data_IF_881743094435
#
_entry.id   IF_881743094435
#
_cell.length_a   1.000
_cell.length_b   1.000
_cell.length_c   1.000
_cell.angle_alpha   90.00
_cell.angle_beta   90.00
_cell.angle_gamma   90.00
#
_symmetry.space_group_name_H-M   'P 1'
#
loop_
_entity.id
_entity.type
_entity.pdbx_description
1 polymer ?
#
# COMPACT_ATOMS: atom_id res chain seq x y z
N UNK A 1 -5.80 4.30 -17.18
CA UNK A 1 -5.87 2.84 -17.48
C UNK A 1 -5.51 1.23 -16.52
N UNK A 2 -3.88 1.47 -16.72
CA UNK A 2 -3.42 0.52 -16.12
C UNK A 2 -3.01 0.63 -14.21
N UNK A 3 -3.49 2.11 -13.99
CA UNK A 3 -3.35 1.77 -12.55
C UNK A 3 -4.29 1.15 -11.81
N UNK A 4 -5.27 1.19 -12.05
CA UNK A 4 -6.42 0.38 -11.23
C UNK A 4 -5.70 -1.18 -11.28
N UNK A 5 -5.31 -1.77 -12.06
CA UNK A 5 -4.78 -3.00 -12.44
C UNK A 5 -3.36 -2.89 -11.25
N UNK A 6 -3.14 -1.93 -10.94
CA UNK A 6 -1.84 -1.64 -9.94
C UNK A 6 -2.01 -2.16 -8.42
N UNK A 7 -3.40 -1.08 -7.98
CA UNK A 7 -3.74 -1.26 -6.78
C UNK A 7 -4.54 -2.59 -6.91
N UNK A 8 -5.09 -3.31 -7.92
CA UNK A 8 -5.19 -4.64 -7.50
C UNK A 8 -4.30 -5.86 -7.29
N UNK A 9 -3.28 -5.18 -7.51
CA UNK A 9 -1.50 -6.33 -7.88
C UNK A 9 -1.33 -6.09 -6.22
N UNK A 10 -1.41 -5.22 -5.64
CA UNK A 10 -1.17 -5.01 -4.04
C UNK A 10 -2.26 -6.35 -3.20
N UNK A 11 -3.47 -6.60 -4.11
CA UNK A 11 -4.65 -7.24 -3.39
C UNK A 11 -4.13 -9.37 -4.14
N UNK A 12 -3.53 -9.63 -4.51
CA UNK A 12 -2.82 -10.76 -5.04
C UNK A 12 -1.90 -10.67 -5.89
N UNK A 13 -0.89 -11.62 -6.12
CA UNK A 13 -0.37 -11.32 -7.52
C UNK A 13 -1.34 -11.72 -8.10
N UNK A 14 -2.46 -10.97 -8.17
CA UNK A 14 -2.81 -10.99 -9.52
C UNK A 14 -2.50 -10.53 -10.54
N UNK A 15 -1.80 -11.75 -11.27
CA UNK A 15 -1.54 -11.44 -12.56
C UNK A 15 -3.37 -11.68 -12.76
N UNK A 16 -3.85 -10.47 -12.73
CA UNK A 16 -4.74 -10.79 -14.18
C UNK A 16 -3.79 -10.72 -15.04
N UNK A 17 -3.75 -12.02 -15.44
CA UNK A 17 -3.22 -12.75 -17.16
C UNK A 17 -3.61 -11.42 -17.67
N UNK A 18 -3.14 -10.22 -17.71
CA UNK A 18 -3.46 -9.07 -18.32
C UNK A 18 -4.32 -9.97 -19.91
N UNK A 19 -5.73 -9.58 -20.49
CA UNK A 19 -5.66 -9.60 -21.30
C UNK A 19 -5.40 -8.63 -22.48
N UNK A 20 -3.84 -8.99 -22.59
CA UNK A 20 -3.09 -8.28 -23.74
C UNK A 20 -3.54 -8.02 -24.91
N UNK A 21 -5.07 -8.26 -24.91
CA UNK A 21 -5.96 -8.60 -25.59
C UNK A 21 -7.27 -7.55 -26.05
N UNK A 22 -7.20 -6.86 -25.26
CA UNK A 22 -8.35 -5.43 -25.22
C UNK A 22 -7.48 -4.33 -25.88
N UNK A 23 -6.74 -3.85 -26.80
CA UNK A 23 -6.14 -3.08 -27.54
C UNK A 23 -6.07 -3.42 -28.90
N UNK A 24 -7.06 -3.80 -29.64
CA UNK A 24 -7.20 -4.51 -31.19
C UNK A 24 -7.78 -3.16 -31.56
N UNK A 25 -7.71 -2.01 -31.51
CA UNK A 25 -7.87 -0.92 -32.61
C UNK A 25 -7.79 -1.17 -34.12
N UNK A 26 -8.98 -1.27 -34.74
CA UNK A 26 -9.03 -1.65 -36.22
C UNK A 26 -8.92 -0.48 -36.76
N UNK A 27 -7.54 -0.14 -37.15
CA UNK A 27 -7.09 0.78 -37.51
C UNK A 27 -6.86 0.03 -39.32
N UNK A 28 -6.88 0.80 -40.55
CA UNK A 28 -5.97 -0.18 -41.76
C UNK A 28 -4.70 0.07 -41.65
N UNK A 29 -4.08 -1.37 -42.45
CA UNK A 29 -2.66 -1.34 -42.01
C UNK A 29 -1.42 -0.36 -43.28
N UNK A 30 -1.25 0.93 -42.37
CA UNK A 30 -0.45 1.66 -42.83
C UNK A 30 0.87 0.77 -43.15
N UNK A 31 1.43 1.34 -44.12
CA UNK A 31 3.17 0.52 -45.07
C UNK A 31 3.95 0.62 -43.29
N UNK A 32 4.50 -0.81 -43.34
CA UNK A 32 5.41 -1.30 -42.47
C UNK A 32 6.13 -0.15 -42.02
N UNK A 33 6.24 0.51 -40.87
CA UNK A 33 7.72 1.33 -40.11
C UNK A 33 8.25 0.26 -40.06
N UNK A 34 9.80 0.82 -40.05
CA UNK A 34 10.87 0.22 -39.77
C UNK A 34 11.05 -0.65 -38.41
N UNK A 35 11.05 -1.97 -38.28
CA UNK A 35 11.05 -2.53 -36.46
C UNK A 35 11.41 -1.60 -35.79
N UNK A 36 10.83 -1.74 -34.31
CA UNK A 36 11.19 -0.99 -33.40
C UNK A 36 12.18 -1.09 -32.54
N UNK A 37 13.59 -0.92 -32.20
CA UNK A 37 14.88 -1.49 -31.51
C UNK A 37 14.28 -2.08 -30.69
N UNK A 38 14.93 -3.60 -30.29
CA UNK A 38 14.83 -4.34 -29.48
C UNK A 38 14.43 -3.73 -27.70
N UNK A 39 13.06 -3.67 -27.09
CA UNK A 39 13.23 -3.18 -26.07
C UNK A 39 13.84 -3.98 -25.49
N UNK A 40 14.99 -3.31 -24.00
CA UNK A 40 15.48 -4.33 -23.54
C UNK A 40 14.48 -4.91 -22.60
N UNK A 41 15.18 -6.24 -22.58
CA UNK A 41 14.08 -7.44 -21.98
C UNK A 41 14.59 -7.43 -20.26
N UNK A 42 13.81 -6.88 -19.05
CA UNK A 42 14.28 -7.23 -18.07
C UNK A 42 13.77 -8.47 -17.60
N UNK A 43 13.84 -9.26 -18.70
CA UNK A 43 13.63 -10.88 -18.16
C UNK A 43 14.22 -11.64 -18.77
N UNK A 44 15.09 -12.75 -18.08
CA UNK A 44 16.09 -13.91 -18.25
C UNK A 44 15.32 -15.69 -17.75
N UNK A 45 15.29 -16.38 -18.80
CA UNK A 45 15.24 -17.25 -18.19
C UNK A 45 13.06 -17.44 -17.49
N UNK A 46 12.84 -16.63 -17.52
CA UNK A 46 11.46 -16.75 -17.50
C UNK A 46 11.90 -15.62 -15.95
N UNK A 47 13.07 -15.51 -15.59
CA UNK A 47 12.75 -14.40 -14.58
C UNK A 47 13.19 -12.76 -15.06
N UNK A 48 11.40 -11.94 -13.83
CA UNK A 48 11.85 -11.17 -14.35
C UNK A 48 12.56 -10.16 -13.25
N UNK A 49 13.33 -9.16 -13.68
CA UNK A 49 14.10 -8.10 -12.91
C UNK A 49 13.43 -6.76 -12.79
N UNK A 50 13.28 -6.35 -12.05
CA UNK A 50 12.94 -4.86 -11.69
C UNK A 50 13.21 -3.97 -10.48
N UNK A 51 13.37 -2.73 -10.41
CA UNK A 51 13.58 -1.89 -9.45
C UNK A 51 13.38 -0.67 -9.63
N UNK A 52 13.13 0.26 -8.34
CA UNK A 52 12.90 1.69 -8.30
C UNK A 52 14.03 2.69 -7.30
N UNK A 53 14.03 3.13 -7.50
CA UNK A 53 14.63 4.53 -6.45
C UNK A 53 13.70 5.52 -6.48
N UNK A 54 13.61 5.95 -5.45
CA UNK A 54 12.19 7.27 -5.20
C UNK A 54 12.96 7.97 -3.63
N UNK A 55 13.27 9.40 -4.20
CA UNK A 55 13.69 10.43 -3.58
C UNK A 55 12.73 11.48 -3.66
N UNK A 56 13.00 12.21 -2.43
CA UNK A 56 12.19 13.55 -2.22
C UNK A 56 12.94 14.90 -1.29
N UNK A 57 11.80 16.01 -1.54
CA UNK A 57 12.73 16.75 -0.79
C UNK A 57 10.63 17.65 -0.21
N UNK A 58 10.76 17.26 1.64
CA UNK A 58 9.35 18.01 1.85
C UNK A 58 9.59 19.05 2.87
N UNK A 59 9.22 20.44 2.07
CA UNK A 59 9.01 21.87 2.71
C UNK A 59 7.77 21.61 3.92
N UNK A 60 8.17 21.35 5.21
CA UNK A 60 7.05 21.50 6.40
C UNK A 60 7.00 22.93 6.66
N UNK A 61 5.06 23.70 6.57
CA UNK A 61 5.42 24.64 6.72
C UNK A 61 5.26 25.55 8.21
N UNK A 62 5.01 24.25 8.85
CA UNK A 62 5.45 24.63 10.24
C UNK A 62 6.44 24.76 10.97
N UNK A 63 7.55 24.27 10.33
CA UNK A 63 9.16 24.07 10.53
C UNK A 63 9.25 23.55 11.50
N UNK A 64 9.20 22.00 12.09
CA UNK A 64 9.16 21.32 12.96
C UNK A 64 10.48 21.14 13.65
N UNK A 65 10.86 21.77 14.76
CA UNK A 65 12.22 21.42 15.00
C UNK A 65 12.69 19.70 14.88
N UNK A 66 11.92 18.83 15.33
CA UNK A 66 11.86 17.40 15.21
C UNK A 66 12.29 16.80 13.83
N UNK A 67 12.17 17.93 12.20
CA UNK A 67 12.41 17.76 11.04
C UNK A 67 11.42 16.30 10.74
N UNK A 68 10.37 16.53 11.33
CA UNK A 68 9.45 15.44 10.81
C UNK A 68 7.89 15.89 10.52
N UNK A 69 7.45 15.30 9.16
CA UNK A 69 6.31 15.33 8.76
C UNK A 69 5.47 14.13 9.82
N UNK A 70 4.29 14.40 10.96
CA UNK A 70 3.81 13.89 11.65
C UNK A 70 2.83 13.35 10.78
N UNK A 71 2.41 11.98 11.11
CA UNK A 71 1.07 10.84 10.46
C UNK A 71 1.42 10.51 8.42
N UNK A 72 2.57 11.17 8.55
CA UNK A 72 3.07 11.13 7.47
C UNK A 72 4.39 9.81 7.21
N UNK A 73 3.94 8.77 6.97
CA UNK A 73 5.03 7.63 7.25
C UNK A 73 6.03 7.18 6.02
N UNK A 74 6.07 7.20 4.88
CA UNK A 74 6.61 7.29 3.90
C UNK A 74 7.85 8.69 3.34
N UNK A 75 6.89 10.17 3.18
CA UNK A 75 7.55 11.51 3.30
C UNK A 75 7.47 11.81 4.59
N UNK A 76 8.00 10.83 5.95
CA UNK A 76 8.41 11.38 6.97
C UNK A 76 8.94 12.43 7.39
N UNK A 77 10.31 12.38 6.89
CA UNK A 77 11.14 13.70 7.20
C UNK A 77 10.99 14.75 6.32
N UNK A 78 10.94 15.91 7.37
CA UNK A 78 10.31 17.25 7.07
C UNK A 78 11.53 18.34 6.95
N UNK A 79 11.69 19.29 5.91
CA UNK A 79 12.56 20.32 5.47
C UNK A 79 14.46 19.62 5.22
N UNK A 80 13.96 18.66 4.40
CA UNK A 80 15.64 18.21 3.85
C UNK A 80 15.18 17.34 2.67
N UNK A 81 16.35 16.60 2.06
CA UNK A 81 16.12 15.75 0.99
C UNK A 81 16.42 14.61 1.73
N UNK A 82 15.71 13.33 1.34
CA UNK A 82 15.60 11.95 1.59
C UNK A 82 15.41 10.88 0.28
N UNK A 83 16.32 10.23 0.57
CA UNK A 83 15.49 8.52 0.29
C UNK A 83 14.40 7.77 0.36
N UNK A 84 13.01 7.82 -0.28
CA UNK A 84 11.67 6.99 0.48
C UNK A 84 12.61 5.66 0.52
N UNK A 85 12.66 5.33 -0.95
CA UNK A 85 12.87 3.81 -1.06
C UNK A 85 13.97 3.62 -2.23
N UNK A 86 14.68 2.88 -1.99
CA UNK A 86 15.66 1.98 -2.84
C UNK A 86 15.42 0.54 -3.58
N UNK A 87 14.58 -0.11 -4.22
CA UNK A 87 13.81 -1.37 -4.06
C UNK A 87 14.66 -1.98 -5.11
N UNK A 88 14.44 -3.60 -5.50
CA UNK A 88 15.01 -4.22 -6.53
C UNK A 88 14.05 -5.56 -6.21
N UNK A 89 13.11 -6.22 -7.49
CA UNK A 89 12.70 -7.12 -7.15
C UNK A 89 12.83 -8.61 -8.40
N UNK A 90 12.64 -9.26 -8.09
CA UNK A 90 12.68 -10.58 -8.56
C UNK A 90 12.06 -11.97 -8.76
N UNK A 91 11.14 -11.66 -9.61
CA UNK A 91 10.22 -12.37 -9.69
C UNK A 91 9.71 -13.78 -10.88
N UNK A 92 9.26 -14.62 -10.98
CA UNK A 92 8.89 -15.53 -11.83
C UNK A 92 7.42 -15.50 -11.67
N UNK A 93 6.77 -16.03 -12.60
CA UNK A 93 5.32 -15.99 -12.70
C UNK A 93 5.04 -17.56 -12.35
N UNK A 94 3.60 -17.83 -11.49
CA UNK A 94 3.51 -19.16 -11.50
C UNK A 94 3.60 -20.24 -12.65
N UNK A 95 4.19 -21.24 -13.22
CA UNK A 95 3.60 -22.03 -14.18
C UNK A 95 4.55 -23.45 -13.80
N UNK A 96 3.97 -24.30 -13.22
CA UNK A 96 2.87 -24.01 -12.02
C UNK A 96 3.44 -23.26 -10.71
N UNK A 97 4.62 -23.04 -10.61
CA UNK A 97 5.38 -23.13 -9.26
C UNK A 97 5.96 -21.52 -9.51
N UNK A 98 5.73 -20.44 -8.78
CA UNK A 98 6.24 -19.37 -9.06
C UNK A 98 7.12 -18.30 -7.77
N UNK A 99 7.87 -17.31 -7.46
CA UNK A 99 8.21 -16.94 -6.60
C UNK A 99 8.18 -15.14 -7.16
N UNK A 100 8.33 -14.35 -5.36
CA UNK A 100 8.85 -13.31 -5.84
C UNK A 100 9.71 -12.72 -5.00
N UNK A 101 10.75 -12.15 -5.25
CA UNK A 101 11.46 -11.66 -4.27
C UNK A 101 11.33 -9.81 -4.14
N UNK A 102 10.95 -9.34 -2.93
CA UNK A 102 11.69 -7.78 -2.82
C UNK A 102 12.26 -7.23 -2.17
N UNK A 103 13.26 -6.89 -1.97
CA UNK A 103 14.72 -6.03 -1.29
C UNK A 103 14.26 -4.55 -1.58
N UNK A 104 14.52 -3.90 -0.25
CA UNK A 104 14.40 -2.46 -0.77
C UNK A 104 15.42 -2.23 0.95
N UNK A 105 15.93 -0.67 0.63
CA UNK A 105 16.20 0.48 1.79
C UNK A 105 15.91 1.51 1.67
N UNK A 106 15.65 2.69 2.55
CA UNK A 106 15.11 3.90 2.90
C UNK A 106 14.48 3.61 3.70
N UNK A 107 13.66 5.14 4.14
CA UNK A 107 12.26 5.43 5.34
C UNK A 107 11.28 4.17 5.15
N UNK A 108 10.85 4.12 3.97
CA UNK A 108 9.82 3.61 3.58
C UNK A 108 9.71 2.06 4.63
N UNK A 109 11.02 1.31 4.10
CA UNK A 109 11.50 0.29 5.08
C UNK A 109 11.56 0.10 7.10
N UNK A 110 12.08 1.72 7.03
CA UNK A 110 12.26 1.38 8.66
C UNK A 110 10.80 1.75 9.30
N UNK A 111 9.93 2.35 8.41
CA UNK A 111 8.29 2.18 8.89
C UNK A 111 7.54 1.33 8.91
N UNK A 112 7.46 0.35 7.76
CA UNK A 112 6.63 -0.59 7.29
C UNK A 112 6.82 -1.87 8.72
N UNK A 113 8.56 -1.84 9.12
CA UNK A 113 9.18 -2.38 10.16
C UNK A 113 9.16 -2.03 11.12
N UNK A 114 8.54 -1.05 11.70
CA UNK A 114 8.85 -0.25 13.12
C UNK A 114 7.78 -0.72 14.12
N UNK A 115 6.96 -1.60 13.58
CA UNK A 115 6.35 -2.89 14.87
C UNK A 115 6.34 -3.94 15.05
N UNK A 116 7.73 -4.52 14.31
CA UNK A 116 8.20 -5.87 14.48
C UNK A 116 9.36 -6.24 15.52
N UNK A 117 8.57 -6.84 16.26
CA UNK A 117 9.28 -7.62 17.75
C UNK A 117 11.09 -7.27 17.84
N UNK A 118 11.21 -6.31 18.82
CA UNK A 118 12.65 -5.78 19.31
C UNK A 118 13.36 -7.31 18.77
N UNK A 119 14.53 -6.93 18.52
CA UNK A 119 15.35 -8.71 18.34
C UNK A 119 15.38 -9.36 16.87
N UNK A 120 14.22 -9.32 15.96
CA UNK A 120 14.29 -9.69 14.55
C UNK A 120 15.50 -9.29 13.83
N UNK A 121 16.01 -10.11 13.44
CA UNK A 121 17.37 -9.92 12.78
C UNK A 121 17.15 -8.52 11.52
N UNK A 122 18.41 -7.72 11.96
CA UNK A 122 17.89 -6.71 11.59
C UNK A 122 18.06 -6.49 9.59
N UNK A 123 18.29 -7.84 8.98
CA UNK A 123 18.06 -7.61 7.90
C UNK A 123 16.76 -8.26 6.98
N UNK A 124 15.57 -8.78 7.83
CA UNK A 124 14.39 -8.93 7.83
C UNK A 124 13.87 -7.70 7.49
N UNK A 125 14.39 -6.38 7.80
CA UNK A 125 13.76 -5.00 7.47
C UNK A 125 13.95 -4.73 6.11
N UNK A 126 14.97 -5.28 5.12
CA UNK A 126 14.92 -5.12 3.99
C UNK A 126 14.44 -6.07 2.98
N UNK A 127 13.37 -6.85 3.69
CA UNK A 127 12.57 -8.12 2.18
C UNK A 127 11.08 -7.20 2.92
N UNK A 128 10.04 -6.92 2.00
CA UNK A 128 8.96 -6.57 1.39
C UNK A 128 8.24 -7.67 1.16
N UNK A 129 8.81 -8.40 0.53
CA UNK A 129 8.36 -9.78 -0.01
C UNK A 129 9.22 -10.45 -0.41
N UNK A 130 8.77 -11.86 0.09
CA UNK A 130 9.38 -13.49 0.04
C UNK A 130 8.41 -14.06 -0.35
N UNK A 131 8.10 -14.80 -1.42
CA UNK A 131 7.14 -15.45 -0.81
C UNK A 131 7.44 -16.99 -2.13
N UNK A 132 6.66 -18.19 -2.25
CA UNK A 132 6.41 -19.01 -3.59
C UNK A 132 5.09 -18.51 -3.89
N UNK A 133 4.78 -19.02 -4.87
CA UNK A 133 3.34 -19.34 -5.40
C UNK A 133 3.03 -20.72 -5.75
N UNK A 134 2.65 -21.50 -6.18
CA UNK A 134 1.50 -22.47 -6.37
C UNK A 134 0.54 -22.19 -7.63
N UNK A 135 0.30 -22.75 -8.77
CA UNK A 135 -0.72 -22.37 -9.49
C UNK A 135 -1.32 -23.84 -10.50
N UNK A 136 -1.91 -24.56 -9.76
CA UNK A 136 -2.01 -26.15 -10.50
C UNK A 136 -2.66 -25.71 -11.98
N UNK A 137 -1.99 -25.80 -13.01
CA UNK A 137 -2.76 -25.61 -14.19
C UNK A 137 -4.21 -26.32 -14.14
N UNK A 138 -4.67 -27.65 -13.55
CA UNK A 138 -6.36 -27.95 -13.72
C UNK A 138 -6.91 -27.36 -12.64
N UNK A 139 -6.44 -26.13 -11.34
CA UNK A 139 -7.25 -25.92 -10.61
C UNK A 139 -7.52 -24.64 -10.67
N UNK A 140 -8.26 -24.65 -11.86
CA UNK A 140 -9.63 -23.09 -12.55
C UNK A 140 -8.56 -21.89 -12.25
N UNK A 141 -7.61 -21.66 -12.39
CA UNK A 141 -6.94 -20.68 -11.47
C UNK A 141 -6.87 -19.95 -10.01
N UNK A 142 -7.15 -21.34 -9.25
CA UNK A 142 -6.71 -20.93 -8.06
C UNK A 142 -5.03 -20.92 -7.79
N UNK A 143 -4.80 -19.94 -6.51
CA UNK A 143 -3.22 -19.82 -6.80
C UNK A 143 -3.40 -19.83 -5.47
N UNK A 144 -1.73 -20.07 -4.46
CA UNK A 144 -1.56 -20.04 -3.33
C UNK A 144 -0.22 -20.05 -3.09
N UNK A 145 -0.33 -18.48 -2.13
CA UNK A 145 1.20 -17.99 -1.90
C UNK A 145 1.57 -18.19 -0.61
N UNK A 146 2.85 -18.63 0.00
CA UNK A 146 3.57 -18.84 0.86
C UNK A 146 4.32 -17.79 1.14
N UNK A 147 5.00 -17.60 2.42
CA UNK A 147 5.37 -16.62 2.76
C UNK A 147 5.57 -15.05 3.27
N UNK A 148 6.47 -14.23 3.12
CA UNK A 148 5.97 -12.53 3.18
C UNK A 148 5.42 -12.01 2.10
N UNK A 149 3.76 -11.62 2.06
CA UNK A 149 3.90 -10.74 1.31
C UNK A 149 2.86 -9.15 1.46
N UNK A 150 3.01 -8.83 0.62
CA UNK A 150 2.28 -7.07 0.87
C UNK A 150 0.79 -7.01 1.06
N UNK A 151 0.38 -6.46 2.06
CA UNK A 151 -1.47 -6.55 2.13
C UNK A 151 -2.45 -6.23 1.15
N UNK A 152 -3.70 -7.22 1.31
CA UNK A 152 -4.72 -6.59 0.21
C UNK A 152 -5.31 -5.61 0.59
N UNK A 153 -5.41 -4.91 1.71
CA UNK A 153 -6.09 -4.25 2.01
C UNK A 153 -5.75 -2.61 1.99
N UNK A 154 -6.70 -1.57 1.42
CA UNK A 154 -6.57 -0.24 0.87
C UNK A 154 -6.65 0.02 -0.15
N UNK A 155 -6.75 1.21 -0.83
CA UNK A 155 -6.57 1.48 -2.35
C UNK A 155 -5.00 2.11 -2.32
N UNK A 156 -4.12 2.23 -1.80
CA UNK A 156 -2.56 2.16 -1.84
C UNK A 156 -1.91 1.16 -2.18
N UNK A 157 -0.73 1.25 -2.65
CA UNK A 157 0.51 0.52 -2.11
C UNK A 157 1.51 1.04 -1.62
N UNK A 158 2.72 0.46 -1.19
CA UNK A 158 4.00 0.81 -0.60
C UNK A 158 4.33 1.89 -1.76
N UNK A 159 4.48 0.99 -2.59
CA UNK A 159 5.44 2.11 -3.64
C UNK A 159 4.48 3.13 -4.46
N UNK A 160 5.45 4.53 -4.11
CA UNK A 160 5.02 5.47 -4.44
C UNK A 160 4.73 6.22 -6.21
N UNK A 161 4.91 5.42 -6.73
CA UNK A 161 5.32 4.84 -8.01
C UNK A 161 4.17 4.65 -8.33
N UNK A 162 3.34 3.88 -8.14
CA UNK A 162 2.20 3.22 -8.54
C UNK A 162 0.79 4.15 -7.84
N UNK A 163 0.75 4.64 -6.66
CA UNK A 163 -0.24 5.67 -6.13
C UNK A 163 -0.03 7.25 -7.35
N UNK A 164 -1.33 7.12 -7.16
CA UNK A 164 -1.84 8.50 -7.29
C UNK A 164 -1.35 10.09 -6.82
N UNK A 165 -0.85 9.69 -5.53
CA UNK A 165 -0.55 10.85 -4.78
C UNK A 165 0.64 10.31 -4.94
N UNK A 166 2.40 11.75 -4.50
CA UNK A 166 3.37 10.87 -3.65
C UNK A 166 3.11 10.54 -2.40
N UNK A 167 2.09 11.45 -1.65
CA UNK A 167 1.83 10.94 -0.07
C UNK A 167 0.88 10.01 0.04
N UNK A 168 1.32 8.64 1.11
CA UNK A 168 0.41 7.76 1.62
C UNK A 168 -0.64 8.63 1.96
N UNK A 169 -1.85 7.81 2.37
CA UNK A 169 -3.29 8.15 2.68
C UNK A 169 -2.81 8.01 3.99
N UNK A 170 -3.88 8.72 4.92
CA UNK A 170 -4.04 8.46 6.49
C UNK A 170 -4.78 6.68 6.34
N UNK A 171 -5.26 6.65 5.95
CA UNK A 171 -5.92 5.11 5.97
C UNK A 171 -4.60 3.99 5.61
N UNK A 172 -4.43 4.19 4.72
CA UNK A 172 -3.24 3.59 4.27
C UNK A 172 -2.34 3.53 5.61
N UNK A 173 -1.81 4.79 6.22
CA UNK A 173 -0.64 4.74 7.08
C UNK A 173 -1.10 4.37 7.98
N UNK A 174 -2.45 4.21 8.45
CA UNK A 174 -2.79 4.05 9.96
C UNK A 174 -3.90 3.10 10.15
N UNK A 175 -4.66 2.74 9.22
CA UNK A 175 -5.94 1.93 9.42
C UNK A 175 -5.95 0.50 9.57
N UNK A 176 -5.03 -0.02 8.60
CA UNK A 176 -4.27 -1.40 7.74
C UNK A 176 -3.11 -1.64 7.74
N UNK A 177 -2.55 -3.01 7.96
CA UNK A 177 -1.63 -3.56 8.07
C UNK A 177 -1.00 -3.40 6.61
N UNK A 178 0.53 -3.45 6.31
CA UNK A 178 1.60 -3.12 5.43
C UNK A 178 1.70 -4.62 4.74
N UNK A 179 1.99 -5.61 5.43
CA UNK A 179 2.63 -6.90 5.04
C UNK A 179 2.29 -7.78 5.56
N UNK A 180 1.94 -9.14 5.97
CA UNK A 180 1.92 -10.40 6.46
C UNK A 180 3.08 -11.70 6.01
N UNK A 181 2.85 -12.43 7.19
CA UNK A 181 4.09 -13.57 6.73
C UNK A 181 2.95 -14.81 6.91
N UNK A 182 2.80 -15.78 5.98
CA UNK A 182 1.78 -17.20 6.34
C UNK A 182 1.07 -17.42 5.10
N UNK A 183 0.33 -17.82 4.55
CA UNK A 183 -0.55 -18.09 3.74
C UNK A 183 -1.71 -17.44 3.09
N UNK A 184 -1.71 -16.96 1.85
CA UNK A 184 -2.95 -16.33 1.11
C UNK A 184 -3.20 -17.17 0.01
N UNK A 185 -4.16 -17.29 -0.92
CA UNK A 185 -5.33 -18.19 -1.74
C UNK A 185 -6.04 -17.03 -2.13
N UNK A 186 -6.25 -17.16 -3.74
CA UNK A 186 -6.93 -16.89 -4.50
C UNK A 186 -7.61 -17.35 -5.32
N UNK A 187 -8.81 -17.12 -5.77
CA UNK A 187 -9.53 -18.14 -6.60
C UNK A 187 -10.70 -17.18 -7.82
N UNK A 188 -10.80 -17.35 -8.98
CA UNK A 188 -11.65 -17.13 -9.64
C UNK A 188 -13.08 -17.58 -9.57
N UNK A 189 -13.96 -17.29 -8.74
CA UNK A 189 -15.20 -18.00 -8.68
C UNK A 189 -16.23 -17.60 -9.92
N UNK A 190 -15.90 -16.62 -10.56
CA UNK A 190 -16.65 -16.33 -11.56
C UNK A 190 -15.66 -15.40 -12.53
N UNK A 191 -16.62 -14.80 -13.90
CA UNK A 191 -15.56 -14.31 -15.17
C UNK A 191 -15.64 -12.57 -14.47
N UNK A 192 -16.37 -12.32 -13.09
CA UNK A 192 -16.00 -11.26 -12.55
C UNK A 192 -15.66 -11.17 -10.96
N UNK A 193 -15.63 -12.22 -10.59
CA UNK A 193 -15.52 -12.36 -8.99
C UNK A 193 -14.87 -13.58 -8.80
N UNK A 194 -13.42 -12.71 -7.88
CA UNK A 194 -12.63 -13.42 -7.15
C UNK A 194 -12.38 -13.81 -5.60
N UNK A 195 -12.27 -14.45 -5.18
CA UNK A 195 -12.15 -14.61 -4.22
C UNK A 195 -11.21 -15.36 -3.49
N UNK A 196 -10.65 -15.04 -2.00
CA UNK A 196 -9.49 -15.67 -1.05
C UNK A 196 -9.60 -15.53 0.21
N UNK A 197 -8.79 -16.36 0.52
CA UNK A 197 -8.61 -17.14 2.83
C UNK A 197 -7.17 -16.48 2.80
N UNK A 198 -6.54 -15.90 3.61
CA UNK A 198 -5.28 -15.86 3.86
C UNK A 198 -5.48 -16.82 5.92
N UNK A 199 -4.30 -17.26 6.06
CA UNK A 199 -3.69 -17.12 7.40
C UNK A 199 -2.40 -17.06 7.80
N UNK A 200 -2.17 -15.69 8.32
CA UNK A 200 -1.27 -15.39 8.54
C UNK A 200 -0.63 -14.94 10.51
N UNK A 201 0.95 -14.72 10.59
CA UNK A 201 0.67 -14.13 11.87
C UNK A 201 0.47 -13.43 12.52
N UNK A 202 -0.01 -12.15 11.90
CA UNK A 202 -0.50 -10.98 12.35
C UNK A 202 -0.62 -10.23 11.28
N UNK A 203 -0.20 -9.01 11.63
CA UNK A 203 -0.25 -7.04 11.23
C UNK A 203 1.32 -7.00 11.17
N UNK A 204 1.74 -7.00 10.41
CA UNK A 204 3.46 -6.47 10.05
C UNK A 204 4.71 -7.17 10.88
N UNK A 205 3.72 -8.64 10.80
CA UNK A 205 4.65 -9.43 11.71
C UNK A 205 5.05 -10.50 10.63
N UNK A 206 6.43 -10.60 10.77
CA UNK A 206 7.60 -11.75 9.67
C UNK A 206 7.96 -12.69 11.32
N UNK A 207 7.89 -12.27 12.13
CA UNK A 207 7.92 -13.21 13.51
C UNK A 207 6.38 -13.10 14.05
N UNK A 208 5.76 -13.94 14.49
CA UNK A 208 4.97 -14.03 15.33
C UNK A 208 4.93 -13.63 16.59
N UNK A 209 4.32 -12.28 17.11
CA UNK A 209 3.86 -11.74 18.70
C UNK A 209 3.18 -12.64 19.54
N UNK A 210 2.76 -13.52 19.12
CA UNK A 210 1.74 -14.44 20.28
C UNK A 210 2.04 -16.02 19.33
N UNK A 211 0.75 -16.76 19.52
CA UNK A 211 0.70 -18.16 19.23
C UNK A 211 -0.67 -18.22 18.11
N UNK A 212 -1.40 -17.37 18.22
CA UNK A 212 -2.33 -17.28 18.03
C UNK A 212 -2.53 -16.79 16.09
N UNK A 213 -3.72 -16.91 14.99
CA UNK A 213 -3.29 -16.67 13.56
C UNK A 213 -4.55 -15.57 13.15
N UNK A 214 -4.18 -14.96 12.63
CA UNK A 214 -4.94 -13.76 11.82
C UNK A 214 -5.56 -14.16 10.40
N UNK A 215 -6.75 -14.48 10.49
CA UNK A 215 -7.67 -14.77 9.24
C UNK A 215 -8.00 -13.54 8.13
N UNK A 216 -7.58 -13.72 7.03
CA UNK A 216 -8.40 -12.86 5.71
C UNK A 216 -9.41 -13.64 5.33
N UNK A 217 -10.49 -12.36 4.88
CA UNK A 217 -11.21 -13.01 3.85
C UNK A 217 -11.10 -11.36 2.76
N UNK A 218 -10.97 -12.10 1.23
CA UNK A 218 -10.39 -11.69 0.34
C UNK A 218 -11.74 -11.27 -0.75
N UNK A 219 -12.25 -10.45 -1.60
CA UNK A 219 -13.15 -10.39 -2.43
C UNK A 219 -13.22 -8.94 -3.10
N UNK A 220 -13.36 -9.46 -4.53
CA UNK A 220 -13.30 -8.24 -5.93
C UNK A 220 -14.19 -8.99 -7.14
N UNK A 221 -14.89 -7.96 -7.09
CA UNK A 221 -15.74 -8.02 -8.59
C UNK A 221 -15.62 -6.98 -9.43
N UNK A 222 -15.59 -7.46 -10.61
CA UNK A 222 -14.44 -6.57 -11.14
C UNK A 222 -15.11 -6.10 -12.97
N UNK A 223 -16.07 -5.16 -13.03
CA UNK A 223 -16.40 -4.82 -14.35
C UNK A 223 -15.78 -3.68 -15.00
N UNK A 224 -15.84 -3.36 -16.64
CA UNK A 224 -14.98 -2.50 -17.20
C UNK A 224 -15.03 -1.07 -17.04
N UNK A 225 -15.87 -0.75 -15.85
CA UNK A 225 -16.05 0.64 -15.43
C UNK A 225 -15.88 1.00 -13.94
N UNK A 226 -15.72 -0.51 -13.22
CA UNK A 226 -15.57 -0.31 -11.79
C UNK A 226 -14.97 -1.99 -11.45
N UNK A 227 -13.97 -1.18 -10.32
CA UNK A 227 -14.11 -2.66 -9.68
C UNK A 227 -14.08 -2.27 -7.89
N UNK A 228 -15.27 -3.25 -7.31
CA UNK A 228 -15.27 -3.07 -5.57
C UNK A 228 -14.62 -4.68 -5.51
N UNK A 229 -13.56 -4.14 -4.44
CA UNK A 229 -12.75 -5.41 -3.70
C UNK A 229 -13.27 -4.53 -2.22
N UNK A 230 -13.20 -5.78 -1.23
CA UNK A 230 -12.60 -5.77 -0.18
C UNK A 230 -12.24 -6.52 0.50
N UNK A 231 -11.61 -6.74 1.94
CA UNK A 231 -10.86 -7.34 2.56
C UNK A 231 -11.77 -7.50 4.13
N UNK A 232 -11.96 -8.30 5.20
CA UNK A 232 -11.63 -8.92 6.29
C UNK A 232 -10.57 -9.32 7.36
N UNK A 233 -10.35 -8.98 8.19
CA UNK A 233 -8.92 -9.75 8.23
C UNK A 233 -9.64 -9.48 10.46
N UNK A 234 -9.30 -10.88 11.08
CA UNK A 234 -9.67 -11.10 12.58
C UNK A 234 -8.51 -11.96 12.91
N UNK A 235 -8.38 -11.40 14.20
CA UNK A 235 -7.40 -12.58 14.73
C UNK A 235 -6.66 -12.01 16.04
N UNK A 236 -5.98 -12.62 16.79
CA UNK A 236 -5.36 -12.17 18.15
C UNK A 236 -4.07 -11.12 18.08
N UNK A 237 -3.68 -9.61 17.97
CA UNK A 237 -2.72 -9.11 17.63
C UNK A 237 -2.08 -8.16 19.04
N UNK A 238 -2.73 -9.05 20.07
CA UNK A 238 -1.83 -8.31 21.39
C UNK A 238 -0.72 -9.06 21.68
N UNK A 239 0.56 -8.43 22.06
CA UNK A 239 1.81 -9.09 22.27
C UNK A 239 1.54 -10.16 23.00
N UNK A 240 2.47 -11.31 23.22
CA UNK A 240 2.28 -11.90 23.89
C UNK A 240 1.10 -13.16 24.62
N UNK A 241 0.18 -12.73 23.93
CA UNK A 241 -1.25 -13.16 24.12
C UNK A 241 -1.71 -13.52 23.01
N UNK A 242 -2.84 -14.14 23.10
CA UNK A 242 -4.42 -14.74 22.43
C UNK A 242 -5.40 -14.25 22.98
N UNK A 243 -5.36 -13.37 24.01
CA UNK A 243 -6.52 -13.01 24.49
C UNK A 243 -6.84 -11.20 23.94
N UNK A 244 -7.67 -10.94 23.65
CA UNK A 244 -8.67 -9.68 22.90
C UNK A 244 -7.76 -9.84 21.30
N UNK A 245 -8.78 -9.58 20.70
CA UNK A 245 -8.74 -9.67 18.85
C UNK A 245 -9.11 -8.70 18.52
N UNK A 246 -8.51 -8.44 17.40
CA UNK A 246 -8.18 -7.53 15.88
C UNK A 246 -9.06 -7.64 15.20
N UNK A 247 -9.90 -6.67 14.89
CA UNK A 247 -10.83 -6.66 13.30
C UNK A 247 -10.86 -5.71 12.42
N UNK A 248 -10.51 -5.93 11.55
CA UNK A 248 -10.71 -4.80 10.14
C UNK A 248 -11.39 -5.36 8.98
N UNK A 249 -12.38 -4.46 8.42
CA UNK A 249 -13.48 -4.28 7.49
C UNK A 249 -12.41 -3.04 6.57
N UNK A 250 -11.99 -3.34 4.95
CA UNK A 250 -11.40 -2.62 4.50
C UNK A 250 -12.73 -3.17 2.90
N UNK A 251 -12.99 -1.58 2.71
CA UNK A 251 -13.66 -1.83 1.27
C UNK A 251 -13.37 -1.02 0.39
N UNK A 252 -12.76 -0.93 -0.71
CA UNK A 252 -12.48 -0.18 -1.89
C UNK A 252 -13.70 -0.09 -3.19
N UNK A 253 -13.80 0.77 -3.84
CA UNK A 253 -14.46 1.23 -4.92
C UNK A 253 -13.69 1.96 -5.96
N UNK A 254 -13.19 1.20 -7.01
CA UNK A 254 -12.34 1.98 -7.69
C UNK A 254 -13.24 2.42 -9.13
N UNK A 255 -13.47 3.67 -10.16
CA UNK A 255 -14.16 3.76 -10.77
C UNK A 255 -12.98 4.20 -11.96
N UNK A 256 -13.35 3.84 -13.14
CA UNK A 256 -12.91 3.98 -14.46
C UNK A 256 -13.52 4.73 -15.43
N UNK A 257 -14.75 6.02 -15.00
CA UNK A 257 -15.25 6.38 -16.24
C UNK A 257 -15.12 6.74 -17.52
N UNK A 258 -13.88 6.99 -17.74
CA UNK A 258 -12.98 7.07 -18.76
C UNK A 258 -11.66 6.69 -19.22
N UNK A 259 -10.88 7.01 -19.95
CA UNK A 259 -9.56 6.67 -20.08
C UNK A 259 -8.95 8.06 -19.23
N UNK A 260 -9.31 9.15 -19.26
CA UNK A 260 -8.60 10.08 -18.68
C UNK A 260 -9.12 10.26 -16.73
N UNK A 261 -10.22 9.78 -16.52
CA UNK A 261 -10.61 10.05 -15.28
C UNK A 261 -10.66 8.40 -14.20
N UNK A 262 -9.91 8.56 -13.47
CA UNK A 262 -10.07 7.62 -12.98
C UNK A 262 -10.63 7.98 -11.34
N UNK A 263 -11.11 7.32 -10.37
CA UNK A 263 -11.45 7.58 -9.00
C UNK A 263 -11.36 6.44 -8.04
N UNK A 264 -10.72 6.80 -6.83
CA UNK A 264 -11.37 5.61 -6.05
C UNK A 264 -12.03 5.98 -4.62
N UNK A 265 -12.84 5.09 -3.80
CA UNK A 265 -13.17 5.49 -2.13
C UNK A 265 -12.45 4.57 -2.05
N UNK A 266 -12.24 4.28 -1.00
CA UNK A 266 -11.64 3.92 0.59
C UNK A 266 -12.74 3.92 1.53
N UNK A 267 -12.52 3.11 2.10
CA UNK A 267 -13.42 3.24 3.29
C UNK A 267 -12.74 1.97 4.50
N UNK A 268 -12.52 2.35 5.67
CA UNK A 268 -11.58 1.19 6.46
C UNK A 268 -12.34 1.45 8.04
N UNK A 269 -13.02 0.15 8.59
CA UNK A 269 -13.36 0.38 9.98
C UNK A 269 -12.23 -0.74 10.63
N UNK A 270 -11.90 -0.48 11.75
CA UNK A 270 -11.08 -1.30 12.86
C UNK A 270 -11.33 -0.96 14.00
N UNK A 271 -11.12 -2.23 14.47
CA UNK A 271 -11.46 -2.55 16.30
C UNK A 271 -10.52 -3.57 16.70
N UNK A 272 -9.66 -2.92 18.17
CA UNK A 272 -8.60 -3.85 18.65
C UNK A 272 -9.44 -3.86 20.55
N UNK A 273 -9.33 -5.22 20.51
CA UNK A 273 -9.85 -5.28 21.60
C UNK A 273 -8.18 -5.76 22.86
N UNK A 274 -8.13 -4.48 23.48
CA UNK A 274 -6.41 -4.32 23.85
C UNK A 274 -6.80 -6.14 25.33
N UNK A 275 -5.37 -6.07 25.59
CA UNK A 275 -4.98 -7.14 26.14
C UNK A 275 -4.34 -6.37 27.26
N UNK A 276 -4.88 -7.02 28.94
CA UNK A 276 -4.71 -6.30 30.45
C UNK A 276 -4.10 -7.17 31.33
N UNK A 277 -2.74 -7.12 31.78
CA UNK A 277 -2.30 -7.79 32.90
C UNK A 277 -1.81 -7.01 33.77
N UNK A 278 -1.98 -7.77 35.15
CA UNK A 278 -1.38 -7.04 36.26
C UNK A 278 0.17 -6.85 36.18
N UNK A 279 0.75 -6.13 36.78
CA UNK A 279 2.25 -6.31 36.65
C UNK A 279 2.64 -7.43 37.23
N UNK A 280 3.74 -7.61 36.24
CA UNK A 280 4.56 -9.10 36.48
C UNK A 280 4.10 -10.09 36.55
N UNK A 281 2.43 -10.01 35.36
CA UNK A 281 1.65 -11.63 35.48
C UNK A 281 1.72 -11.76 34.09
N UNK A 282 1.80 -12.85 33.94
CA UNK A 282 1.82 -13.80 32.63
C UNK A 282 0.28 -14.05 32.52
N UNK A 283 -0.51 -13.93 33.12
CA UNK A 283 -2.20 -14.05 32.94
C UNK A 283 -2.57 -12.88 32.28
N UNK A 284 -3.47 -12.62 30.86
CA UNK A 284 -3.97 -11.57 30.34
C UNK A 284 -5.44 -12.15 30.76
N UNK A 285 -5.91 -10.57 30.41
CA UNK A 285 -7.65 -10.41 30.56
C UNK A 285 -7.97 -9.56 28.97
N UNK A 286 -9.42 -9.68 28.95
CA UNK A 286 -9.72 -8.62 28.08
C UNK A 286 -10.23 -7.25 28.99
N UNK A 287 -9.34 -6.53 28.30
CA UNK A 287 -9.64 -5.07 28.50
C UNK A 287 -10.44 -4.27 27.80
N UNK A 288 -10.35 -2.71 27.15
CA UNK A 288 -11.19 -1.98 26.64
C UNK A 288 -10.83 -2.30 25.39
N UNK A 289 -12.17 -1.71 24.42
CA UNK A 289 -12.14 -1.61 23.09
C UNK A 289 -11.77 -0.42 22.86
N UNK A 290 -10.64 -0.53 21.66
CA UNK A 290 -10.16 0.61 20.81
C UNK A 290 -10.97 0.45 19.12
N UNK A 291 -11.25 1.63 19.09
CA UNK A 291 -11.52 1.45 17.37
C UNK A 291 -11.31 2.33 16.78
N UNK A 292 -10.93 2.49 15.01
CA UNK A 292 -11.08 3.35 14.55
C UNK A 292 -11.38 3.85 12.81
N UNK A 293 -11.81 4.19 12.36
CA UNK A 293 -12.34 4.64 11.09
C UNK A 293 -11.96 5.25 10.65
N UNK A 294 -12.24 5.49 8.77
CA UNK A 294 -11.89 6.67 8.16
C UNK A 294 -12.35 6.21 6.41
N UNK A 295 -12.61 7.30 5.60
CA UNK A 295 -12.77 7.24 3.93
C UNK A 295 -11.52 8.58 3.98
N UNK A 296 -11.31 7.62 2.56
CA UNK A 296 -10.28 8.04 1.70
C UNK A 296 -11.19 8.40 0.42
N UNK A 297 -10.67 9.98 -0.58
CA UNK A 297 -11.33 9.76 -1.87
C UNK A 297 -10.44 10.42 -2.62
N UNK A 298 -9.85 9.93 -3.86
CA UNK A 298 -8.91 10.52 -4.95
C UNK A 298 -10.26 10.51 -6.59
N UNK A 299 -9.17 11.39 -7.36
CA UNK A 299 -9.81 11.68 -8.61
C UNK A 299 -8.22 11.25 -9.33
N UNK A 300 -7.88 10.71 -9.93
CA UNK A 300 -6.66 11.15 -11.17
C UNK A 300 -7.13 11.30 -12.53
N UNK A 301 -7.11 12.83 -12.27
CA UNK A 301 -7.06 13.53 -14.12
C UNK A 301 -6.03 13.01 -14.76
N UNK A 302 -6.09 12.20 -15.97
CA UNK A 302 -4.82 12.37 -17.00
C UNK A 302 -4.86 13.38 -18.14
N UNK A 303 -4.36 14.66 -17.90
CA UNK A 303 -4.60 15.97 -18.46
C UNK A 303 -3.77 16.18 -19.71
N UNK A 304 -2.80 15.21 -20.43
CA UNK A 304 -1.71 15.14 -21.06
C UNK A 304 -1.49 13.62 -21.26
N UNK A 305 -1.03 13.14 -22.03
CA UNK A 305 -0.02 11.67 -22.26
C UNK A 305 1.12 11.77 -20.78
N UNK A 306 1.83 12.87 -20.48
CA UNK A 306 2.68 12.70 -19.61
C UNK A 306 2.70 13.68 -18.57
N UNK A 307 1.56 14.51 -18.34
CA UNK A 307 0.85 15.20 -17.45
C UNK A 307 -0.53 14.51 -16.47
N UNK A 308 -0.79 14.15 -15.19
CA UNK A 308 -1.97 14.35 -14.67
C UNK A 308 -2.16 15.13 -12.85
N UNK A 309 -3.34 15.20 -12.66
CA UNK A 309 -3.70 15.62 -11.15
C UNK A 309 -4.24 15.16 -10.60
N UNK A 310 -3.80 14.73 -9.87
CA UNK A 310 -4.56 14.03 -8.55
C UNK A 310 -4.95 14.64 -7.09
N UNK A 311 -6.34 14.99 -6.91
CA UNK A 311 -6.70 15.84 -5.53
C UNK A 311 -7.20 14.21 -4.92
N UNK A 312 -7.27 14.23 -3.27
CA UNK A 312 -6.99 13.42 -2.49
C UNK A 312 -7.89 14.12 -1.28
N UNK A 313 -8.75 13.47 -0.29
CA UNK A 313 -9.57 14.17 0.78
C UNK A 313 -9.79 12.98 1.27
N UNK A 314 -9.29 13.13 2.76
CA UNK A 314 -9.68 12.07 3.57
C UNK A 314 -10.14 12.47 4.93
N UNK A 315 -11.17 11.38 5.58
CA UNK A 315 -11.53 11.88 7.06
C UNK A 315 -11.47 10.82 8.21
N UNK A 316 -10.43 10.82 9.17
CA UNK A 316 -10.12 9.84 9.88
C UNK A 316 -10.87 10.27 11.14
N UNK A 317 -10.71 9.06 12.05
CA UNK A 317 -11.11 8.99 13.26
C UNK A 317 -10.47 7.82 14.32
N UNK A 318 -10.09 8.49 15.29
CA UNK A 318 -9.27 7.35 16.21
C UNK A 318 -9.90 7.96 17.43
N UNK A 319 -11.05 7.53 18.66
CA UNK A 319 -11.32 8.24 19.49
C UNK A 319 -10.66 7.79 20.39
N UNK A 320 -9.77 6.76 20.64
CA UNK A 320 -9.15 6.36 21.90
C UNK A 320 -7.10 6.23 21.51
N UNK A 321 -7.03 7.17 20.55
CA UNK A 321 -5.63 6.85 19.68
C UNK A 321 -5.08 5.63 19.88
N UNK A 322 -5.84 4.86 19.27
CA UNK A 322 -4.83 3.31 18.87
C UNK A 322 -3.85 3.67 17.48
N UNK A 323 -4.68 3.75 16.78
CA UNK A 323 -3.81 4.32 15.48
C UNK A 323 -2.89 5.41 15.68
N UNK A 324 -2.86 6.44 15.89
CA UNK A 324 -2.23 7.69 16.13
C UNK A 324 -1.44 8.34 16.90
N UNK A 325 -1.91 6.95 18.49
CA UNK A 325 -1.12 7.86 19.94
C UNK A 325 -1.81 8.90 20.30
N UNK A 326 -3.29 9.51 19.53
CA UNK A 326 -3.76 10.27 20.11
C UNK A 326 -5.63 10.27 20.13
N UNK A 327 -6.03 10.41 20.92
CA UNK A 327 -7.65 10.47 20.58
C UNK A 327 -8.42 11.82 19.98
N UNK A 328 -8.26 11.73 18.53
CA UNK A 328 -8.53 12.62 17.71
C UNK A 328 -9.54 12.26 16.33
N UNK A 329 -9.72 13.63 15.65
CA UNK A 329 -10.40 13.49 14.42
C UNK A 329 -9.60 14.29 13.37
N UNK A 330 -9.25 13.38 12.29
CA UNK A 330 -8.20 14.25 11.02
C UNK A 330 -9.05 14.34 10.01
N UNK A 331 -8.95 15.71 9.56
CA UNK A 331 -9.22 15.33 8.21
C UNK A 331 -7.83 15.72 7.01
N UNK A 332 -7.53 15.07 6.08
CA UNK A 332 -6.43 15.56 5.09
C UNK A 332 -7.22 16.06 3.48
N UNK A 333 -6.22 16.97 3.05
CA UNK A 333 -6.16 17.51 1.82
C UNK A 333 -5.00 17.40 0.67
N UNK A 334 -5.01 16.89 -0.48
CA UNK A 334 -3.63 16.56 -0.86
C UNK A 334 -4.03 16.97 -2.67
N UNK A 335 -3.16 17.35 -3.34
CA UNK A 335 -3.69 17.89 -3.81
C UNK A 335 -1.81 17.75 -5.49
N UNK A 336 -1.50 16.53 -6.10
CA UNK A 336 -0.68 15.88 -6.52
C UNK A 336 -0.37 16.81 -8.41
N UNK A 337 0.58 17.10 -8.89
CA UNK A 337 0.54 17.15 -10.06
C UNK A 337 1.97 16.44 -10.57
N UNK A 338 1.61 15.31 -11.40
CA UNK A 338 2.58 14.41 -12.27
C UNK A 338 3.10 14.84 -13.83
N UNK A 339 4.40 14.21 -13.70
CA UNK A 339 4.77 14.66 -14.91
C UNK A 339 5.46 13.70 -15.26
N UNK A 340 5.55 13.02 -16.10
CA UNK A 340 6.25 11.59 -16.69
C UNK A 340 7.17 12.22 -17.59
N UNK A 341 8.66 12.47 -17.11
CA UNK A 341 9.48 13.02 -18.10
C UNK A 341 9.77 11.85 -19.20
N UNK A 342 10.61 11.49 -18.94
CA UNK A 342 10.76 10.25 -19.78
C UNK A 342 10.15 8.58 -19.18
N UNK A 343 10.55 7.78 -20.01
CA UNK A 343 9.80 6.11 -19.79
C UNK A 343 10.79 6.04 -18.76
N UNK A 344 10.10 5.40 -17.27
CA UNK A 344 11.15 5.20 -16.20
C UNK A 344 11.22 6.31 -15.18
N UNK A 345 11.20 8.00 -15.85
CA UNK A 345 11.09 8.32 -14.57
C UNK A 345 10.19 9.72 -14.57
N UNK A 346 9.33 9.79 -13.41
CA UNK A 346 8.71 10.11 -12.79
C UNK A 346 8.39 11.87 -11.78
N UNK A 347 8.18 12.98 -12.17
CA UNK A 347 8.05 14.17 -11.18
C UNK A 347 6.69 14.12 -10.90
N UNK A 348 6.63 14.36 -9.15
CA UNK A 348 5.73 14.80 -8.65
C UNK A 348 5.96 16.34 -8.13
N UNK A 349 4.70 16.91 -7.81
CA UNK A 349 4.94 18.15 -6.93
C UNK A 349 3.34 17.78 -6.35
N UNK A 350 3.74 18.01 -4.68
CA UNK A 350 2.67 17.75 -4.04
C UNK A 350 1.96 18.74 -3.13
N UNK A 351 1.01 19.44 -3.13
CA UNK A 351 0.47 19.82 -1.45
C UNK A 351 -0.26 19.19 -0.65
N UNK A 352 -0.11 19.32 0.38
CA UNK A 352 -0.93 18.28 1.80
C UNK A 352 -0.94 19.14 2.89
N UNK A 353 -2.21 19.27 3.14
CA UNK A 353 -2.11 20.00 4.49
C UNK A 353 -3.37 18.80 5.69
N UNK A 354 -2.68 18.25 6.41
CA UNK A 354 -3.38 17.57 7.51
C UNK A 354 -3.99 18.12 8.59
N UNK A 355 -5.32 18.18 8.61
CA UNK A 355 -5.78 18.79 10.25
C UNK A 355 -5.91 17.89 10.92
N UNK A 356 -6.16 18.31 12.22
CA UNK A 356 -6.05 18.06 13.50
C UNK A 356 -7.55 18.37 14.47
N UNK A 357 -8.36 18.07 14.58
CA UNK A 357 -9.50 18.73 15.92
C UNK A 357 -8.52 19.22 17.23
N UNK A 358 -7.19 18.62 17.69
CA UNK A 358 -6.71 18.66 18.74
C UNK A 358 -5.38 19.85 17.92
N UNK A 359 -4.31 20.12 19.09
CA UNK A 359 -3.23 20.59 18.70
C UNK A 359 -2.58 19.42 18.82
N UNK A 360 -1.90 19.15 17.75
CA UNK A 360 -0.98 17.66 17.63
C UNK A 360 0.38 17.98 16.82
N UNK A 361 0.45 18.99 15.95
CA UNK A 361 1.35 19.06 15.03
C UNK A 361 1.92 19.84 15.80
N UNK A 362 3.12 19.54 15.41
CA UNK A 362 5.03 20.60 15.59
C UNK A 362 4.78 21.53 15.33
N UNK A 363 5.16 22.77 15.59
CA UNK A 363 5.80 24.03 14.96
C UNK A 363 6.70 24.64 15.68
N UNK A 364 7.96 25.00 14.89
CA UNK A 364 9.10 25.55 15.41
C UNK A 364 10.22 24.77 16.56
N UNK A 365 9.80 25.06 18.17
CA UNK A 365 10.61 23.93 18.86
C UNK A 365 9.31 23.94 19.83
N UNK A 366 8.24 24.21 18.98
CA UNK A 366 6.66 24.05 20.07
C UNK A 366 5.97 22.77 19.52
N UNK A 367 6.23 21.32 20.72
CA UNK A 367 5.65 20.22 20.21
C UNK A 367 3.81 20.39 20.53
N UNK A 368 3.14 19.61 19.37
CA UNK A 368 1.94 19.34 19.20
C UNK A 368 1.20 20.89 19.44
N UNK A 369 1.31 21.89 18.90
CA UNK A 369 1.38 23.45 19.35
C UNK A 369 0.13 24.17 17.82
N UNK A 370 0.16 23.03 16.85
CA UNK A 370 -0.83 23.17 15.60
C UNK A 370 -2.05 22.45 15.46
N UNK A 371 -3.44 22.93 14.68
CA UNK A 371 -3.83 21.75 14.57
C UNK A 371 -3.41 21.17 12.61
N UNK A 372 -2.94 21.85 12.22
CA UNK A 372 -2.39 21.91 10.80
C UNK A 372 -1.19 22.15 10.68
N UNK A 373 -0.45 20.61 9.34
CA UNK A 373 0.77 20.70 9.26
C UNK A 373 0.62 20.74 7.82
N UNK A 374 0.71 21.93 6.94
CA UNK A 374 0.64 22.55 5.38
C UNK A 374 2.24 22.09 4.98
N UNK A 375 2.59 21.92 3.82
CA UNK A 375 3.56 21.33 3.37
C UNK A 375 3.84 21.26 2.26
N UNK A 376 4.81 21.00 1.26
CA UNK A 376 4.89 21.11 -0.33
C UNK A 376 5.91 19.94 -0.28
N UNK A 377 5.52 18.40 -0.80
CA UNK A 377 6.34 17.55 -1.62
C UNK A 377 6.72 17.89 -3.05
N UNK A 378 7.84 17.71 -2.86
CA UNK A 378 9.01 17.47 -4.86
C UNK A 378 9.23 15.88 -4.71
N UNK A 379 8.92 14.98 -5.46
CA UNK A 379 9.46 13.88 -5.55
C UNK A 379 10.04 13.39 -6.85
N UNK A 380 10.80 12.64 -6.85
CA UNK A 380 11.46 12.18 -8.27
C UNK A 380 11.47 10.54 -8.17
N UNK A 381 10.89 10.08 -9.00
CA UNK A 381 10.99 8.22 -8.70
C UNK A 381 11.42 7.76 -10.33
N UNK A 382 12.57 7.14 -9.96
CA UNK A 382 13.38 6.46 -11.52
C UNK A 382 13.02 5.05 -11.24
N UNK A 383 12.61 4.41 -12.13
CA UNK A 383 12.11 2.53 -12.39
C UNK A 383 12.55 2.08 -13.58
N UNK A 384 12.96 1.08 -13.63
CA UNK A 384 13.43 0.01 -14.98
C UNK A 384 12.30 -1.39 -14.67
N UNK A 385 11.90 -2.19 -15.32
CA UNK A 385 11.69 -3.40 -15.64
C UNK A 385 10.57 -3.87 -16.67
N UNK A 386 10.24 -5.06 -16.65
CA UNK A 386 9.45 -5.35 -18.00
C UNK A 386 8.11 -4.68 -18.26
N UNK A 387 8.06 -4.10 -19.35
CA UNK A 387 6.28 -3.61 -19.96
C UNK A 387 5.28 -4.78 -19.23
N UNK A 388 4.39 -4.14 -17.91
CA UNK A 388 3.31 -4.82 -17.77
C UNK A 388 2.16 -4.10 -17.69
#
# INVERSE_FOLDING_TARGET
MRIAIAVLAGCTSMTIATPSTWAQDSTPPAAPAPAPAPTPTWSVGGIDFSGLIDGYYSGNFNNPASRQNQLQNFDFNANQFSLGMAKISVAHAPDPIGFQVDLGFGKAFDWIHSTEPSGSNGYLRNIEQAYVSIKPPKAKGFEADFGQFVTSAGAEVIESMTNWNYSHSLLFAWAIPYYHFGLRTSMPLTKSFTGGVQVVNGWNDTEDNNTGKTFGFTGGYTKPKYTLYGNYYVGPENVNTNVGWRNLIDANLVLTPSPKLNAYINYDYGQNRNAVAPEGSTHFTAGSLSRWQGVAVAAHYQATAKSAITPRFEYFIDPQGFSTGTAQKLNEFTVTYEYKMVEGLLARVEFRNDHSDKNFFDKDNNAASEKNQPGVTVGMIAFFGPKR
#
